data_IF_824010053107
#
_entry.id   IF_824010053107
#
_cell.length_a   1.000
_cell.length_b   1.000
_cell.length_c   1.000
_cell.angle_alpha   90.00
_cell.angle_beta   90.00
_cell.angle_gamma   90.00
#
_symmetry.space_group_name_H-M   'P 1'
#
loop_
_entity.id
_entity.type
_entity.pdbx_description
1 polymer ?
#
# COMPACT_ATOMS: atom_id res chain seq x y z
N UNK A 1 1.76 13.26 -11.79
CA UNK A 1 0.71 12.69 -11.96
C UNK A 1 1.21 11.04 -11.63
N UNK A 2 2.33 10.43 -11.97
CA UNK A 2 2.74 9.39 -11.65
C UNK A 2 2.45 8.09 -10.08
N UNK A 3 2.67 9.11 -9.07
CA UNK A 3 2.00 8.86 -7.68
C UNK A 3 0.62 8.24 -7.76
N UNK A 4 -0.05 9.41 -8.60
CA UNK A 4 -1.68 8.85 -8.53
C UNK A 4 -1.89 7.42 -9.39
N UNK A 5 -1.64 7.35 -10.40
CA UNK A 5 -1.31 6.18 -10.77
C UNK A 5 -1.25 5.32 -10.26
N UNK A 6 0.09 5.33 -9.30
CA UNK A 6 0.70 3.86 -8.59
C UNK A 6 -0.32 4.28 -7.77
N UNK A 7 -0.69 4.89 -6.82
CA UNK A 7 -1.92 4.75 -6.61
C UNK A 7 -3.41 3.83 -6.96
N UNK A 8 -3.71 3.75 -7.53
CA UNK A 8 -4.28 3.27 -8.31
C UNK A 8 -3.96 1.84 -8.97
N UNK A 9 -3.31 1.74 -9.38
CA UNK A 9 -2.37 0.09 -9.28
C UNK A 9 -2.13 -0.72 -8.20
N UNK A 10 -1.36 0.10 -6.90
CA UNK A 10 -1.79 -0.68 -6.20
C UNK A 10 -3.30 -1.16 -5.24
N UNK A 11 -4.62 -0.09 -5.70
CA UNK A 11 -5.80 -0.56 -5.52
C UNK A 11 -6.28 -1.64 -6.20
N UNK A 12 -6.08 -1.42 -7.50
CA UNK A 12 -5.85 -2.73 -8.18
C UNK A 12 -5.64 -3.84 -8.19
N UNK A 13 -4.05 -4.18 -7.60
CA UNK A 13 -3.11 -5.19 -7.13
C UNK A 13 -3.86 -5.88 -6.08
N UNK A 14 -4.39 -5.20 -5.05
CA UNK A 14 -4.91 -5.71 -3.20
C UNK A 14 -6.25 -5.89 -3.32
N UNK A 15 -7.41 -5.27 -4.74
CA UNK A 15 -8.51 -6.14 -4.87
C UNK A 15 -8.58 -6.90 -5.82
N UNK A 16 -7.84 -7.20 -6.79
CA UNK A 16 -7.91 -7.92 -8.28
C UNK A 16 -9.26 -7.37 -9.22
N UNK A 17 -9.54 -6.13 -8.90
CA UNK A 17 -10.75 -5.23 -9.63
C UNK A 17 -10.29 -4.26 -10.64
N UNK A 18 -10.82 -4.61 -11.83
CA UNK A 18 -10.13 -3.39 -13.28
C UNK A 18 -10.38 -2.21 -12.50
N UNK A 19 -9.73 -1.12 -13.18
CA UNK A 19 -9.89 0.64 -12.41
C UNK A 19 -11.20 1.09 -13.01
N UNK A 20 -11.94 0.51 -13.64
CA UNK A 20 -13.35 0.53 -14.23
C UNK A 20 -14.06 -0.61 -14.86
N UNK A 21 -15.21 -0.68 -13.07
CA UNK A 21 -15.53 -2.08 -14.10
C UNK A 21 -17.00 -1.81 -15.19
N UNK A 22 -17.89 -2.52 -15.74
CA UNK A 22 -18.28 -2.67 -16.70
C UNK A 22 -19.40 -1.85 -16.71
N UNK A 23 -19.49 -1.01 -15.34
CA UNK A 23 -21.04 0.08 -15.22
C UNK A 23 -20.11 1.60 -15.42
N UNK A 24 -18.98 0.99 -15.72
CA UNK A 24 -18.21 2.63 -15.69
C UNK A 24 -17.74 3.17 -14.54
N UNK A 25 -17.85 2.73 -12.89
CA UNK A 25 -17.62 3.05 -11.82
C UNK A 25 -15.94 2.90 -11.77
N UNK A 26 -15.72 3.89 -11.41
CA UNK A 26 -13.90 4.26 -10.92
C UNK A 26 -13.60 3.61 -9.74
N UNK A 27 -12.69 2.93 -9.70
CA UNK A 27 -12.27 1.56 -8.42
C UNK A 27 -11.80 3.23 -7.30
N UNK A 28 -10.84 3.71 -8.11
CA UNK A 28 -9.97 5.09 -6.78
C UNK A 28 -11.46 5.59 -5.95
N UNK A 29 -12.38 5.84 -6.70
CA UNK A 29 -13.49 6.45 -6.22
C UNK A 29 -14.05 5.95 -5.31
N UNK A 30 -14.36 4.53 -5.69
CA UNK A 30 -15.14 3.71 -4.50
C UNK A 30 -14.34 3.81 -3.30
N UNK A 31 -13.04 3.35 -3.66
CA UNK A 31 -12.33 3.02 -2.39
C UNK A 31 -12.53 4.32 -1.62
N UNK A 32 -12.16 5.51 -1.83
CA UNK A 32 -11.90 6.95 -1.27
C UNK A 32 -13.08 6.96 -0.27
N UNK A 33 -14.48 6.36 -1.16
CA UNK A 33 -15.53 6.46 -0.29
C UNK A 33 -15.71 5.45 0.89
N UNK A 34 -15.12 4.39 0.55
CA UNK A 34 -15.36 3.15 1.54
C UNK A 34 -14.62 3.11 2.88
N UNK A 35 -13.46 3.81 2.14
CA UNK A 35 -12.59 3.69 3.74
C UNK A 35 -12.04 4.96 4.29
N UNK A 36 -12.99 6.35 3.80
CA UNK A 36 -13.21 7.25 4.52
C UNK A 36 -14.36 7.30 5.76
N UNK A 37 -13.35 6.48 7.07
CA UNK A 37 -14.06 6.06 8.09
C UNK A 37 -12.59 6.48 9.29
N UNK A 38 -13.35 6.96 10.65
CA UNK A 38 -12.57 6.93 11.20
C UNK A 38 -12.30 5.74 12.55
N UNK A 39 -12.97 4.80 12.46
CA UNK A 39 -13.30 3.69 12.92
C UNK A 39 -12.25 2.63 12.31
N UNK A 40 -10.99 2.12 12.82
CA UNK A 40 -9.71 1.42 12.12
C UNK A 40 -10.52 -0.21 12.08
N UNK A 41 -11.42 -0.36 13.85
CA UNK A 41 -11.67 -1.48 13.22
C UNK A 41 -12.77 -1.92 12.07
N UNK A 42 -13.53 -1.01 11.64
CA UNK A 42 -14.68 -0.89 10.67
C UNK A 42 -13.78 -0.70 9.47
N UNK A 43 -12.66 0.07 9.27
CA UNK A 43 -12.11 0.08 7.79
C UNK A 43 -11.45 -1.39 7.59
N UNK A 44 -11.08 -1.91 8.67
CA UNK A 44 -10.31 -3.08 8.83
C UNK A 44 -11.19 -4.12 7.96
N UNK A 45 -12.74 -4.57 8.56
CA UNK A 45 -13.64 -5.15 8.05
C UNK A 45 -13.76 -4.98 6.50
N UNK A 46 -14.25 -3.89 6.86
CA UNK A 46 -14.15 -3.55 5.02
C UNK A 46 -13.06 -3.70 3.87
N UNK A 47 -11.94 -3.18 4.64
CA UNK A 47 -10.69 -4.03 3.88
C UNK A 47 -11.00 -5.86 3.76
N UNK A 48 -11.41 -6.65 4.46
CA UNK A 48 -11.14 -7.67 4.22
C UNK A 48 -12.50 -8.11 3.29
N UNK A 49 -13.54 -7.43 3.32
CA UNK A 49 -14.58 -7.73 2.26
C UNK A 49 -13.87 -7.25 0.76
N UNK A 50 -13.13 -6.40 0.88
CA UNK A 50 -12.60 -5.34 -0.38
C UNK A 50 -11.70 -6.41 -1.69
N UNK A 51 -10.73 -6.82 -0.50
CA UNK A 51 -9.76 -7.81 -0.97
C UNK A 51 -9.95 -8.48 -1.69
N UNK A 52 -8.68 -8.90 -2.91
CA UNK A 52 -9.13 -10.11 -3.60
C UNK A 52 -9.14 -11.59 -2.91
N UNK A 53 -9.56 -12.55 -3.05
CA UNK A 53 -9.83 -13.85 -2.41
C UNK A 53 -8.57 -14.49 -2.18
N UNK A 54 -8.02 -14.21 -3.91
CA UNK A 54 -6.24 -14.89 -3.62
C UNK A 54 -5.45 -14.15 -2.81
N UNK A 55 -5.67 -13.29 -2.28
CA UNK A 55 -4.66 -12.43 -1.14
C UNK A 55 -5.33 -13.03 0.34
N UNK A 56 -6.26 -13.36 0.74
CA UNK A 56 -6.57 -14.22 1.75
C UNK A 56 -6.71 -15.42 2.08
N UNK A 57 -5.67 -16.25 0.49
CA UNK A 57 -5.00 -17.20 0.62
C UNK A 57 -3.60 -17.19 0.83
N UNK A 58 -3.26 -16.32 0.93
CA UNK A 58 -1.67 -15.86 1.50
C UNK A 58 -1.41 -15.47 3.14
N UNK A 59 -0.72 -15.73 3.18
CA UNK A 59 0.26 -15.22 4.82
C UNK A 59 0.30 -13.71 4.74
N UNK A 60 -0.24 -13.16 4.31
CA UNK A 60 -0.32 -11.69 4.62
C UNK A 60 -1.38 -11.10 5.42
N UNK A 61 -0.65 -9.94 6.64
CA UNK A 61 -1.46 -9.68 7.69
C UNK A 61 -2.50 -9.45 7.70
N UNK A 62 -3.42 -8.66 7.86
CA UNK A 62 -4.38 -7.85 7.66
C UNK A 62 -3.59 -5.91 8.48
N UNK A 63 -2.76 -6.40 9.02
CA UNK A 63 -1.60 -4.80 9.73
C UNK A 63 -1.05 -4.52 8.32
N UNK A 64 -0.16 -5.45 7.60
CA UNK A 64 0.33 -5.00 6.50
C UNK A 64 -1.09 -4.68 4.83
N UNK A 65 -2.13 -5.45 4.97
CA UNK A 65 -2.70 -5.35 3.66
C UNK A 65 -3.16 -3.51 3.96
N UNK A 66 -3.42 -3.24 5.72
CA UNK A 66 -4.03 -2.25 5.95
C UNK A 66 -2.88 -1.02 5.61
N UNK A 67 -2.21 -1.01 6.11
CA UNK A 67 -0.82 -0.62 5.72
C UNK A 67 -0.31 -0.18 3.52
N UNK A 68 -0.44 -1.01 3.30
CA UNK A 68 -0.71 -0.96 1.48
C UNK A 68 -1.59 -0.32 0.94
N UNK A 69 -2.84 -0.23 1.65
CA UNK A 69 -4.36 0.74 1.80
C UNK A 69 -4.19 1.89 1.93
N UNK A 70 -3.11 2.00 3.02
CA UNK A 70 -3.17 3.51 3.51
C UNK A 70 -2.00 4.03 2.66
N UNK A 71 -1.17 3.48 1.78
CA UNK A 71 -0.36 4.25 1.36
C UNK A 71 -1.05 4.80 -0.35
N UNK A 72 -2.01 3.52 -1.02
CA UNK A 72 -2.60 3.23 -1.97
C UNK A 72 -3.98 5.14 -2.12
N UNK A 73 -4.31 4.91 -0.68
CA UNK A 73 -5.20 5.79 -0.33
C UNK A 73 -4.32 7.63 -0.31
N UNK A 74 -3.53 7.20 0.38
CA UNK A 74 -2.22 8.45 0.33
C UNK A 74 -2.08 9.04 -0.96
N UNK A 75 -1.54 8.04 -1.72
CA UNK A 75 -1.33 8.69 -3.31
C UNK A 75 -2.25 9.06 -4.22
N UNK A 76 -3.55 9.04 -4.20
CA UNK A 76 -5.11 9.21 -4.53
C UNK A 76 -5.31 10.73 -4.32
N UNK A 77 -4.74 11.61 -3.09
CA UNK A 77 -5.05 12.54 -2.87
C UNK A 77 -5.13 13.27 -4.28
N UNK A 78 -6.34 14.41 -4.02
CA UNK A 78 -6.62 15.56 -5.53
C UNK A 78 -5.48 16.21 -4.91
N UNK A 79 -5.22 17.01 -4.10
CA UNK A 79 -3.83 17.81 -4.39
C UNK A 79 -2.50 17.29 -4.52
N UNK A 80 -2.04 17.62 -5.49
CA UNK A 80 -1.00 16.41 -5.83
C UNK A 80 0.64 17.25 -4.82
N UNK A 81 0.13 18.45 -3.90
CA UNK A 81 0.91 18.39 -2.99
C UNK A 81 0.88 17.59 -2.03
N UNK A 82 0.03 16.66 -1.92
CA UNK A 82 -0.48 16.36 -0.09
C UNK A 82 -0.31 14.86 -0.59
N UNK A 83 0.32 14.74 -1.49
CA UNK A 83 0.82 12.96 -2.00
C UNK A 83 1.99 12.66 -1.42
N UNK A 84 2.59 11.80 -1.12
CA UNK A 84 3.86 11.44 -0.43
C UNK A 84 4.86 11.08 -1.29
N UNK A 85 6.14 11.31 -0.90
CA UNK A 85 7.49 10.96 -2.06
C UNK A 85 7.52 9.55 -2.47
N UNK A 86 8.04 9.48 -3.97
CA UNK A 86 8.49 7.79 -3.83
C UNK A 86 9.16 7.24 -2.96
N UNK A 87 10.12 7.99 -2.09
CA UNK A 87 10.84 7.42 -1.12
C UNK A 87 9.92 6.98 0.26
N UNK A 88 8.95 7.86 0.31
CA UNK A 88 7.71 7.77 1.52
C UNK A 88 7.53 6.26 1.40
N UNK A 89 6.53 6.20 -0.16
CA UNK A 89 5.72 5.20 -0.32
C UNK A 89 6.98 3.87 -0.31
N UNK A 90 7.96 3.91 -0.65
CA UNK A 90 9.07 2.52 -0.71
C UNK A 90 9.11 2.10 0.70
N UNK A 91 9.72 3.37 1.28
CA UNK A 91 9.80 3.06 2.86
C UNK A 91 8.39 2.90 3.78
N UNK A 92 7.31 2.94 3.19
CA UNK A 92 5.82 2.63 3.79
C UNK A 92 5.96 1.34 3.54
N UNK A 93 6.02 0.89 2.31
CA UNK A 93 5.51 -0.50 1.89
C UNK A 93 6.75 -1.25 2.19
N UNK A 94 8.02 -1.37 2.10
CA UNK A 94 9.14 -2.09 3.08
C UNK A 94 8.47 -2.16 4.49
N UNK A 95 8.10 -1.89 5.07
CA UNK A 95 7.68 -1.80 6.35
C UNK A 95 6.12 -2.90 6.64
N UNK A 96 5.33 -2.84 5.44
CA UNK A 96 4.58 -3.92 5.35
C UNK A 96 4.85 -5.34 5.13
N UNK A 97 6.20 -5.63 4.63
CA UNK A 97 6.78 -6.91 4.36
C UNK A 97 7.25 -7.32 5.91
N UNK A 98 7.52 -6.61 6.82
CA UNK A 98 8.63 -7.18 8.38
C UNK A 98 7.49 -7.93 8.96
N UNK A 99 6.30 -8.47 8.76
CA UNK A 99 5.74 -10.02 8.99
C UNK A 99 6.24 -11.26 8.64
N UNK A 100 7.39 -11.25 6.84
CA UNK A 100 7.54 -12.06 6.15
C UNK A 100 8.44 -12.45 5.76
N UNK A 101 9.88 -11.37 5.56
CA UNK A 101 10.90 -11.74 5.44
C UNK A 101 12.53 -10.83 6.15
N UNK A 102 13.10 -12.30 7.34
CA UNK A 102 14.42 -11.51 7.17
C UNK A 102 15.82 -11.23 6.11
N UNK A 103 15.44 -9.88 5.85
CA UNK A 103 16.87 -9.84 4.87
C UNK A 103 17.71 -10.16 5.77
N UNK A 104 18.32 -10.78 5.53
CA UNK A 104 20.30 -11.07 5.73
C UNK A 104 20.80 -10.36 5.06
N UNK A 105 20.79 -9.33 6.07
CA UNK A 105 21.96 -8.05 5.66
C UNK A 105 23.14 -8.51 5.71
N UNK A 106 23.62 -9.12 4.07
CA UNK A 106 25.01 -9.76 4.19
C UNK A 106 25.75 -8.45 3.43
N UNK A 107 26.47 -8.22 4.83
CA UNK A 107 27.66 -6.54 4.79
C UNK A 107 28.29 -6.37 3.87
N UNK A 108 28.10 -4.98 3.26
CA UNK A 108 29.43 -3.95 2.82
C UNK A 108 30.52 -4.13 4.23
N UNK A 109 31.55 -4.76 4.03
CA UNK A 109 33.14 -4.53 4.68
C UNK A 109 33.52 -3.74 3.90
N UNK A 110 33.14 -2.43 4.51
CA UNK A 110 34.47 -1.18 3.95
C UNK A 110 35.54 -1.06 4.85
N UNK A 111 37.14 -1.61 4.46
CA UNK A 111 37.91 -1.51 4.83
C UNK A 111 38.48 -0.52 5.37
N UNK A 112 38.70 0.35 6.91
CA UNK A 112 39.90 0.74 6.87
C UNK A 112 39.66 2.29 6.18
N UNK A 113 39.47 3.16 7.37
CA UNK A 113 40.76 4.34 7.67
C UNK A 113 40.49 5.05 8.84
N UNK A 114 42.18 4.72 9.65
CA UNK A 114 42.33 4.95 10.58
C UNK A 114 43.12 6.26 10.84
N UNK A 115 42.73 7.66 11.40
CA UNK A 115 43.28 8.56 11.62
C UNK A 115 44.31 8.62 12.56
N UNK A 116 45.75 8.81 12.96
CA UNK A 116 46.47 8.93 14.29
C UNK A 116 46.33 10.69 13.96
#
# INVERSE_FOLDING_TARGET
MDVFSFGVVLLELISGKEVIDDEGNVLWANAIKTFEVKNEQEKARRLKEWLDKAILRETCSMESLMGVLNVAIACLNRDPSKRPSIIDIVYSLSKCEESGFELSDDGFSSQNLVAR
#
